data_IF_936339545961
#
_entry.id   IF_936339545961
#
_cell.length_a   1.000
_cell.length_b   1.000
_cell.length_c   1.000
_cell.angle_alpha   90.00
_cell.angle_beta   90.00
_cell.angle_gamma   90.00
#
_symmetry.space_group_name_H-M   'P 1'
#
loop_
_entity.id
_entity.type
_entity.pdbx_description
1 polymer ?
#
# COMPACT_ATOMS: atom_id res chain seq x y z
N UNK A 1 16.97 12.82 -34.82
CA UNK A 1 17.00 11.92 -33.91
C UNK A 1 15.80 11.69 -32.57
N UNK A 2 15.68 10.49 -32.89
CA UNK A 2 14.42 9.92 -32.55
C UNK A 2 14.26 9.84 -30.62
N UNK A 3 13.76 10.14 -29.97
CA UNK A 3 13.95 10.08 -28.82
C UNK A 3 13.04 8.44 -28.34
N UNK A 4 14.44 7.92 -28.23
CA UNK A 4 13.68 6.65 -27.82
C UNK A 4 13.04 6.33 -25.89
N UNK A 5 11.69 5.80 -26.82
CA UNK A 5 10.82 5.06 -25.24
C UNK A 5 11.92 4.55 -23.91
N UNK A 6 11.91 5.01 -23.37
CA UNK A 6 13.03 4.41 -22.33
C UNK A 6 11.82 4.11 -21.40
N UNK A 7 11.97 2.32 -21.20
CA UNK A 7 11.30 1.49 -20.46
C UNK A 7 11.22 2.06 -19.31
N UNK A 8 9.74 2.26 -19.08
CA UNK A 8 8.60 2.18 -18.03
C UNK A 8 8.56 1.22 -17.16
N UNK A 9 8.86 0.07 -17.73
CA UNK A 9 8.11 -1.42 -17.15
C UNK A 9 9.35 -1.60 -16.16
N UNK A 10 10.44 -1.64 -16.11
CA UNK A 10 11.44 -2.25 -14.74
C UNK A 10 11.12 -1.16 -13.69
N UNK A 11 10.91 0.10 -13.75
CA UNK A 11 10.66 0.52 -12.17
C UNK A 11 9.38 0.21 -11.59
N UNK A 12 8.27 -0.24 -12.66
CA UNK A 12 6.90 0.01 -12.51
C UNK A 12 7.00 -1.81 -11.86
N UNK A 13 7.65 -3.07 -12.17
CA UNK A 13 7.99 -3.70 -11.69
C UNK A 13 8.62 -3.93 -10.40
N UNK A 14 9.41 -3.35 -10.05
CA UNK A 14 10.34 -2.93 -9.01
C UNK A 14 9.55 -2.55 -7.57
N UNK A 15 8.71 -1.38 -7.88
CA UNK A 15 7.96 -0.93 -7.41
C UNK A 15 6.92 -1.98 -6.77
N UNK A 16 6.35 -3.19 -7.59
CA UNK A 16 5.36 -4.23 -7.37
C UNK A 16 5.89 -4.80 -6.60
N UNK A 17 7.50 -5.21 -6.73
CA UNK A 17 8.19 -6.37 -5.87
C UNK A 17 8.06 -5.66 -4.37
N UNK A 18 8.62 -4.53 -4.19
CA UNK A 18 8.62 -4.01 -2.75
C UNK A 18 7.12 -3.67 -2.09
N UNK A 19 6.26 -3.36 -3.35
CA UNK A 19 4.67 -2.89 -2.38
C UNK A 19 4.13 -4.53 -1.72
N UNK A 20 4.45 -5.98 -2.68
CA UNK A 20 4.16 -7.32 -2.01
C UNK A 20 5.31 -7.78 -1.13
N UNK A 21 6.60 -7.15 -1.23
CA UNK A 21 7.25 -7.79 -0.23
C UNK A 21 6.90 -6.98 1.57
N UNK A 22 6.46 -5.50 1.21
CA UNK A 22 5.96 -5.01 2.39
C UNK A 22 4.57 -5.31 2.92
N UNK A 23 3.72 -6.54 2.51
CA UNK A 23 2.77 -6.91 3.03
C UNK A 23 3.05 -7.52 4.18
N UNK A 24 2.21 -7.38 5.55
CA UNK A 24 2.37 -7.37 6.44
C UNK A 24 3.49 -7.57 7.35
N UNK A 25 4.32 -5.96 7.29
CA UNK A 25 4.67 -5.84 7.34
C UNK A 25 4.66 -4.11 8.76
N UNK A 26 5.83 -4.15 9.11
CA UNK A 26 5.08 -3.10 10.65
C UNK A 26 5.34 -1.41 9.98
N UNK A 27 5.00 -0.73 10.38
CA UNK A 27 5.51 0.70 10.05
C UNK A 27 5.28 1.71 11.44
N UNK A 28 5.90 2.95 11.30
CA UNK A 28 5.60 3.90 12.28
C UNK A 28 4.57 4.94 11.44
N UNK A 29 3.55 5.01 12.33
CA UNK A 29 2.10 5.94 11.77
C UNK A 29 2.31 7.26 12.43
N UNK A 30 3.67 7.68 13.21
CA UNK A 30 3.79 9.24 13.52
C UNK A 30 5.46 9.62 12.67
N UNK A 31 6.09 8.94 12.39
CA UNK A 31 7.05 8.88 11.40
C UNK A 31 6.39 9.35 10.02
N UNK A 32 6.10 7.80 9.52
CA UNK A 32 6.21 7.66 7.70
C UNK A 32 5.81 6.30 7.11
N UNK A 33 4.20 6.88 6.73
CA UNK A 33 3.34 5.59 5.99
C UNK A 33 3.88 4.82 4.55
N UNK A 34 4.91 5.40 3.84
CA UNK A 34 5.36 5.50 2.54
C UNK A 34 6.34 3.83 2.83
N UNK A 35 5.69 3.24 1.59
CA UNK A 35 6.32 1.70 1.95
C UNK A 35 8.13 1.23 2.15
N UNK A 36 8.84 2.76 2.01
CA UNK A 36 9.88 2.79 1.83
C UNK A 36 10.46 2.53 2.99
N UNK A 37 9.72 2.86 4.14
CA UNK A 37 9.61 3.28 5.39
C UNK A 37 9.24 2.22 6.39
N UNK A 38 8.74 0.74 5.56
CA UNK A 38 8.22 -0.32 6.36
C UNK A 38 9.02 -1.02 7.41
N UNK A 39 8.94 -1.32 8.54
CA UNK A 39 10.33 -2.09 9.40
C UNK A 39 10.40 -3.34 8.74
N UNK A 40 11.56 -4.16 9.03
CA UNK A 40 11.81 -5.05 9.06
C UNK A 40 10.89 -6.13 10.07
N UNK A 41 10.65 -7.55 8.99
CA UNK A 41 9.71 -8.26 9.53
C UNK A 41 8.64 -8.23 9.19
N UNK A 42 8.07 -9.43 8.93
CA UNK A 42 6.45 -9.40 8.89
C UNK A 42 5.77 -9.61 9.79
N UNK A 43 4.76 -9.40 10.44
CA UNK A 43 3.62 -9.24 11.74
C UNK A 43 2.54 -10.48 11.47
N UNK A 44 2.44 -10.75 10.13
CA UNK A 44 1.50 -11.74 9.77
C UNK A 44 2.45 -13.01 8.80
N UNK A 45 1.96 -13.97 8.79
CA UNK A 45 2.11 -15.15 8.45
C UNK A 45 1.39 -14.94 6.88
N UNK A 46 1.89 -15.22 5.71
CA UNK A 46 1.72 -15.37 4.51
C UNK A 46 2.00 -16.49 3.92
N UNK A 47 0.45 -16.99 3.32
CA UNK A 47 0.43 -18.60 3.16
C UNK A 47 1.36 -18.50 1.44
N UNK A 48 2.73 -19.29 1.22
CA UNK A 48 2.98 -19.34 0.26
C UNK A 48 3.31 -20.69 -0.68
N UNK A 49 2.19 -21.45 -0.62
CA UNK A 49 2.10 -22.62 -0.35
C UNK A 49 2.04 -22.56 -2.41
N UNK A 50 0.38 -21.46 -2.50
CA UNK A 50 0.01 -21.55 -3.15
C UNK A 50 0.27 -19.79 -4.18
N UNK A 51 0.83 -20.14 -5.24
CA UNK A 51 1.22 -18.92 -6.15
C UNK A 51 0.92 -18.63 -7.60
N UNK A 52 0.79 -17.20 -7.88
CA UNK A 52 0.37 -17.24 -9.80
C UNK A 52 1.13 -16.17 -9.81
N UNK A 53 0.97 -15.58 -11.22
CA UNK A 53 1.18 -14.68 -12.22
C UNK A 53 0.54 -13.45 -11.80
N UNK A 54 0.72 -12.46 -11.07
CA UNK A 54 -0.19 -11.70 -10.76
C UNK A 54 -0.12 -10.22 -12.04
N UNK A 55 -0.69 -10.18 -12.63
CA UNK A 55 -1.15 -8.57 -13.59
C UNK A 55 -1.44 -8.06 -13.19
N UNK A 56 -0.40 -6.44 -13.41
CA UNK A 56 -0.83 -5.06 -13.00
C UNK A 56 -1.17 -3.84 -14.00
N UNK A 57 -2.00 -2.97 -13.56
CA UNK A 57 -2.22 -2.14 -14.38
C UNK A 57 -0.67 -1.76 -15.38
N UNK A 58 -1.07 -1.41 -16.98
CA UNK A 58 0.11 -1.01 -17.72
C UNK A 58 0.34 -2.59 -18.64
N UNK A 59 0.23 -4.18 -17.80
CA UNK A 59 0.42 -4.84 -18.55
C UNK A 59 1.60 -5.61 -18.09
N UNK A 60 2.09 -5.11 -16.63
CA UNK A 60 3.35 -5.55 -15.98
C UNK A 60 2.77 -7.19 -15.59
N UNK A 61 3.48 -7.75 -15.38
CA UNK A 61 3.28 -9.11 -14.38
C UNK A 61 4.50 -9.40 -14.02
N UNK A 62 3.78 -9.75 -12.61
CA UNK A 62 4.55 -10.23 -11.45
C UNK A 62 4.42 -11.63 -10.99
N UNK A 63 5.27 -12.68 -11.31
CA UNK A 63 4.98 -14.04 -11.47
C UNK A 63 5.79 -14.26 -9.58
N UNK A 64 5.23 -15.52 -9.52
CA UNK A 64 4.95 -16.38 -8.09
C UNK A 64 4.59 -15.41 -6.93
N UNK A 65 3.45 -14.57 -6.94
CA UNK A 65 2.96 -13.59 -5.91
C UNK A 65 1.92 -14.96 -5.34
N UNK A 66 1.77 -15.10 -3.71
CA UNK A 66 1.10 -15.58 -3.11
C UNK A 66 -0.57 -15.44 -3.35
N UNK A 67 -1.82 -16.42 -3.37
CA UNK A 67 -2.73 -16.18 -4.25
C UNK A 67 -3.95 -15.08 -2.95
N UNK A 68 -3.32 -15.13 -1.56
CA UNK A 68 -3.99 -14.34 -0.57
C UNK A 68 -3.89 -13.10 -0.57
N UNK A 69 -2.53 -12.45 -1.61
CA UNK A 69 -2.02 -11.02 -1.99
C UNK A 69 -2.83 -10.75 -3.51
N UNK A 70 -3.62 -9.78 -3.38
CA UNK A 70 -4.66 -9.63 -4.32
C UNK A 70 -4.07 -8.09 -5.10
N UNK A 71 -4.27 -7.87 -6.17
CA UNK A 71 -4.04 -6.13 -6.96
C UNK A 71 -5.20 -5.81 -7.06
N UNK A 72 -5.67 -4.33 -6.78
CA UNK A 72 -6.77 -3.68 -6.76
C UNK A 72 -6.31 -2.47 -7.87
N UNK A 73 -7.58 -1.83 -8.25
CA UNK A 73 -7.19 -0.51 -9.25
C UNK A 73 -6.66 0.72 -8.41
N UNK A 74 -6.91 0.39 -7.11
CA UNK A 74 -6.74 1.36 -5.99
C UNK A 74 -7.80 2.76 -6.15
N UNK A 75 -7.84 3.21 -5.39
CA UNK A 75 -8.15 4.87 -5.48
C UNK A 75 -7.11 5.72 -5.43
N UNK A 76 -7.35 7.47 -6.33
CA UNK A 76 -6.68 7.93 -6.86
C UNK A 76 -7.79 9.36 -5.95
N UNK A 77 -7.88 8.96 -5.29
CA UNK A 77 -8.58 10.44 -4.59
C UNK A 77 -7.53 11.08 -3.38
N UNK A 78 -7.00 12.15 -4.01
CA UNK A 78 -6.31 13.21 -3.36
C UNK A 78 -7.34 14.38 -2.39
N UNK A 79 -7.67 14.10 -1.46
CA UNK A 79 -8.25 14.71 -0.61
C UNK A 79 -7.35 16.35 -0.49
N UNK A 80 -7.82 17.68 -0.69
CA UNK A 80 -7.19 18.72 0.29
C UNK A 80 -8.47 19.29 1.09
N UNK A 81 -7.85 20.01 2.44
CA UNK A 81 -8.58 20.44 3.39
C UNK A 81 -8.51 21.72 2.92
N UNK A 82 -9.00 22.83 3.88
CA UNK A 82 -8.72 24.00 3.96
C UNK A 82 -8.03 23.94 5.30
N UNK A 83 -7.72 25.15 5.97
CA UNK A 83 -7.20 25.90 7.07
C UNK A 83 -8.00 24.72 7.84
N UNK A 84 -8.06 23.57 9.05
CA UNK A 84 -8.40 23.08 9.70
C UNK A 84 -7.86 23.05 10.79
N UNK A 85 -8.69 22.85 12.03
CA UNK A 85 -8.11 23.26 13.87
C UNK A 85 -7.86 22.12 14.06
N UNK A 86 -6.63 21.74 15.05
CA UNK A 86 -6.25 20.72 14.85
C UNK A 86 -6.95 19.18 15.66
N UNK A 87 -7.62 19.70 16.34
CA UNK A 87 -8.91 18.76 16.52
C UNK A 87 -9.84 18.60 15.30
N UNK A 88 -10.01 19.20 14.56
CA UNK A 88 -10.81 18.30 13.22
C UNK A 88 -9.75 17.72 12.19
N UNK A 89 -8.76 18.09 12.17
CA UNK A 89 -7.34 17.52 11.52
C UNK A 89 -7.17 16.20 11.94
N UNK A 90 -6.72 15.97 13.41
CA UNK A 90 -6.84 14.69 13.85
C UNK A 90 -7.69 13.98 14.30
N UNK A 91 -9.38 13.95 13.94
CA UNK A 91 -10.30 13.29 13.85
C UNK A 91 -10.43 12.83 12.55
N UNK A 92 -10.13 13.42 11.36
CA UNK A 92 -9.81 13.28 9.97
C UNK A 92 -9.17 12.37 9.57
N UNK A 93 -7.81 12.48 10.14
CA UNK A 93 -6.65 11.62 9.96
C UNK A 93 -6.94 9.76 10.86
N UNK A 94 -7.71 10.64 11.90
CA UNK A 94 -7.66 8.53 12.64
C UNK A 94 -8.85 7.89 11.64
N UNK A 95 -10.09 9.13 11.11
CA UNK A 95 -11.18 8.17 10.49
C UNK A 95 -10.22 7.15 9.57
N UNK A 96 -9.23 8.43 8.40
CA UNK A 96 -9.33 7.73 7.25
C UNK A 96 -8.14 6.90 7.31
N UNK A 97 -7.36 7.31 8.58
CA UNK A 97 -6.52 5.56 9.15
C UNK A 97 -7.19 4.02 9.69
N UNK A 98 -8.76 4.70 10.08
CA UNK A 98 -9.36 3.60 10.34
C UNK A 98 -9.05 3.71 11.98
N UNK A 99 -8.01 4.51 12.60
CA UNK A 99 -8.29 4.47 13.98
C UNK A 99 -9.01 5.27 15.00
N UNK A 100 -10.21 5.35 14.65
CA UNK A 100 -11.06 6.00 15.39
C UNK A 100 -11.30 5.17 16.02
N UNK A 101 -12.04 5.49 17.69
CA UNK A 101 -12.09 4.74 18.73
C UNK A 101 -13.82 4.13 18.75
N UNK A 102 -14.60 4.65 17.98
CA UNK A 102 -15.91 3.96 17.57
C UNK A 102 -15.86 2.87 16.08
N UNK A 103 -14.67 2.58 15.86
CA UNK A 103 -14.54 1.22 15.04
C UNK A 103 -13.89 0.00 16.13
N UNK A 104 -13.96 0.32 17.12
CA UNK A 104 -13.74 -0.97 18.08
C UNK A 104 -14.42 -1.07 18.77
N UNK A 105 -15.54 -0.31 19.24
CA UNK A 105 -16.72 -0.72 19.78
C UNK A 105 -17.64 -2.06 19.21
N UNK A 106 -17.66 -2.21 18.16
CA UNK A 106 -18.36 -3.45 17.23
C UNK A 106 -17.92 -4.74 17.15
N UNK A 107 -16.70 -4.55 17.61
CA UNK A 107 -15.78 -6.26 18.07
C UNK A 107 -15.47 -6.90 19.23
N UNK A 108 -16.09 -6.25 20.21
CA UNK A 108 -16.63 -7.09 21.76
C UNK A 108 -17.78 -7.27 21.64
#
# INVERSE_FOLDING_TARGET
MVLEEGSRAPAALEAAQRAVAAIGCGFDFAADVRLTRCKAGRLIEIDGAAVEDMVLPGGIVMPCVPKSIRCDKGERTRFHSEVLSFHQMSEQFNQEMSLSVSNWKDQT
#
